data_IF_778278640838
#
_entry.id   IF_778278640838
#
_cell.length_a   1.000
_cell.length_b   1.000
_cell.length_c   1.000
_cell.angle_alpha   90.00
_cell.angle_beta   90.00
_cell.angle_gamma   90.00
#
_symmetry.space_group_name_H-M   'P 1'
#
loop_
_entity.id
_entity.type
_entity.pdbx_description
1 polymer ?
#
# COMPACT_ATOMS: atom_id res chain seq x y z
N UNK A 1 14.62 -5.85 23.53
CA UNK A 1 15.26 -4.71 22.28
C UNK A 1 14.60 -5.06 21.39
N UNK A 2 14.43 -4.27 20.69
CA UNK A 2 13.77 -4.27 19.05
C UNK A 2 14.80 -3.92 17.97
N UNK A 3 14.74 -4.61 17.30
CA UNK A 3 16.15 -4.58 16.52
C UNK A 3 16.05 -3.14 15.96
N UNK A 4 17.16 -2.10 15.96
CA UNK A 4 16.73 -0.84 15.54
C UNK A 4 16.96 -0.79 13.75
N UNK A 5 15.71 -0.58 13.68
CA UNK A 5 15.38 -0.51 11.95
C UNK A 5 16.26 1.02 11.17
N UNK A 6 17.16 -0.34 10.21
CA UNK A 6 18.65 0.87 8.96
C UNK A 6 17.09 1.46 8.43
N UNK A 7 17.48 2.63 8.35
CA UNK A 7 16.92 3.69 7.33
C UNK A 7 17.43 3.56 6.02
N UNK A 8 16.78 3.35 5.13
CA UNK A 8 17.33 3.91 3.27
C UNK A 8 16.21 4.46 2.61
N UNK A 9 16.85 5.04 1.73
CA UNK A 9 15.97 5.87 0.83
C UNK A 9 16.00 4.90 -0.43
N UNK A 10 14.66 4.74 -1.11
CA UNK A 10 14.24 4.37 -2.28
C UNK A 10 14.02 5.15 -3.21
N UNK A 11 14.42 4.82 -4.57
CA UNK A 11 14.39 5.57 -6.39
C UNK A 11 12.99 6.14 -6.23
N UNK A 12 11.91 5.68 -5.52
CA UNK A 12 10.74 6.21 -5.82
C UNK A 12 11.15 7.36 -4.82
N UNK A 13 10.43 8.86 -4.96
CA UNK A 13 10.61 9.96 -4.19
C UNK A 13 9.80 10.04 -3.12
N UNK A 14 10.41 10.42 -1.93
CA UNK A 14 9.29 10.33 -0.57
C UNK A 14 9.05 8.58 0.21
N UNK A 15 10.17 7.99 -0.36
CA UNK A 15 9.68 6.60 0.17
C UNK A 15 10.75 6.26 0.71
N UNK A 16 10.67 5.71 2.14
CA UNK A 16 11.54 5.58 3.38
C UNK A 16 11.33 3.69 3.65
N UNK A 17 12.34 3.05 3.53
CA UNK A 17 12.77 1.63 3.38
C UNK A 17 13.24 1.62 4.86
N UNK A 18 12.39 1.07 5.85
CA UNK A 18 12.99 0.44 7.31
C UNK A 18 13.48 -1.53 6.94
N UNK A 19 15.15 -1.64 7.14
CA UNK A 19 15.41 -2.51 7.47
C UNK A 19 15.53 -3.07 8.45
N UNK A 20 15.63 -4.47 8.90
CA UNK A 20 16.04 -5.05 10.25
C UNK A 20 17.07 -5.83 10.42
N UNK A 21 17.48 -6.55 9.14
CA UNK A 21 18.44 -7.12 9.26
C UNK A 21 19.68 -6.19 8.72
N UNK A 22 21.07 -6.35 8.91
CA UNK A 22 22.04 -5.82 8.36
C UNK A 22 22.41 -5.94 7.01
N UNK A 23 22.79 -7.03 6.74
CA UNK A 23 22.48 -7.29 5.09
C UNK A 23 21.76 -8.51 4.79
N UNK A 24 21.13 -7.74 3.59
CA UNK A 24 20.56 -8.64 3.01
C UNK A 24 21.03 -10.03 2.24
N UNK A 25 20.53 -11.32 2.21
CA UNK A 25 20.86 -12.43 1.55
C UNK A 25 20.56 -12.16 -0.14
N UNK A 26 21.97 -13.01 -0.21
CA UNK A 26 22.09 -13.15 -2.08
C UNK A 26 20.06 -13.47 -2.54
N UNK A 27 19.98 -12.58 -3.44
CA UNK A 27 18.93 -12.92 -4.68
C UNK A 27 17.39 -12.62 -3.35
N UNK A 28 17.70 -12.02 -2.12
CA UNK A 28 16.68 -11.60 -1.45
C UNK A 28 16.68 -9.71 -2.23
N UNK A 29 15.16 -9.23 -1.52
CA UNK A 29 15.27 -7.48 -1.75
C UNK A 29 14.41 -6.63 -1.05
N UNK A 30 14.16 -5.94 -0.35
CA UNK A 30 13.78 -5.09 0.43
C UNK A 30 12.53 -4.80 -0.04
N UNK A 31 11.21 -4.63 0.17
CA UNK A 31 10.01 -4.19 -0.19
C UNK A 31 9.98 -2.90 -0.58
N UNK A 32 10.20 -2.48 -2.20
CA UNK A 32 10.03 -1.22 -2.20
C UNK A 32 8.34 -0.58 -3.41
N UNK A 33 8.53 0.07 -3.44
CA UNK A 33 7.27 0.92 -4.53
C UNK A 33 8.16 1.23 -6.11
N UNK A 34 7.88 0.42 -6.57
CA UNK A 34 8.31 1.33 -8.39
C UNK A 34 6.76 1.72 -8.28
N UNK A 35 5.98 1.77 -8.03
CA UNK A 35 4.87 3.26 -8.72
C UNK A 35 4.07 3.17 -7.13
N UNK A 36 3.86 4.63 -6.50
CA UNK A 36 2.78 4.66 -5.63
C UNK A 36 1.55 5.17 -5.93
N UNK A 37 0.54 5.06 -5.27
CA UNK A 37 -0.47 5.22 -5.41
C UNK A 37 -1.06 6.79 -5.47
N UNK A 38 -1.21 7.27 -6.86
CA UNK A 38 -1.88 8.87 -7.05
C UNK A 38 -3.00 9.57 -6.08
N UNK A 39 -3.10 10.73 -5.61
CA UNK A 39 -3.61 11.57 -4.87
C UNK A 39 -4.78 11.77 -5.78
N UNK A 40 -6.03 11.42 -5.33
CA UNK A 40 -7.21 11.76 -6.39
C UNK A 40 -8.15 12.44 -5.46
N UNK A 41 -9.04 13.36 -6.39
CA UNK A 41 -10.45 14.03 -5.56
C UNK A 41 -11.33 13.64 -6.61
N UNK A 42 -11.95 12.99 -6.00
CA UNK A 42 -13.56 12.74 -6.42
C UNK A 42 -14.95 13.21 -5.74
N UNK A 43 -15.54 12.77 -7.00
CA UNK A 43 -17.05 13.93 -6.58
C UNK A 43 -17.48 12.73 -5.45
N UNK A 44 -18.47 13.11 -4.93
CA UNK A 44 -19.26 12.33 -3.69
C UNK A 44 -20.12 11.36 -4.83
N UNK A 45 -20.22 10.29 -4.22
CA UNK A 45 -20.97 9.43 -4.69
C UNK A 45 -20.25 8.50 -5.30
N UNK A 46 -19.14 8.74 -6.06
CA UNK A 46 -18.19 7.90 -6.66
C UNK A 46 -17.13 6.79 -6.36
N UNK A 47 -16.40 6.02 -6.84
CA UNK A 47 -15.68 5.25 -5.94
C UNK A 47 -14.40 5.42 -6.34
N UNK A 48 -13.44 5.43 -5.20
CA UNK A 48 -11.89 6.00 -5.87
C UNK A 48 -11.25 4.41 -5.87
N UNK A 49 -10.12 4.67 -6.96
CA UNK A 49 -9.32 3.84 -6.68
C UNK A 49 -7.73 4.54 -6.86
N UNK A 50 -7.48 3.60 -5.98
CA UNK A 50 -5.67 3.53 -5.46
C UNK A 50 -4.92 2.07 -5.83
N UNK A 51 -3.99 2.72 -6.89
CA UNK A 51 -2.91 1.70 -7.03
C UNK A 51 -1.50 1.88 -6.87
N UNK A 52 -1.24 0.64 -6.40
CA UNK A 52 0.28 0.58 -5.66
C UNK A 52 0.95 -0.95 -6.53
N UNK A 53 2.20 -0.38 -7.10
CA UNK A 53 2.76 -1.40 -7.86
C UNK A 53 4.05 -1.74 -6.70
N UNK A 54 4.41 -2.65 -5.89
CA UNK A 54 5.38 -2.97 -5.04
C UNK A 54 6.47 -4.02 -5.65
N UNK A 55 7.52 -4.06 -5.10
CA UNK A 55 8.22 -4.72 -5.52
C UNK A 55 9.28 -5.47 -4.01
N UNK A 56 9.78 -6.88 -3.99
CA UNK A 56 10.78 -7.51 -2.82
C UNK A 56 10.65 -8.51 -3.14
N UNK A 57 12.14 -9.22 -2.76
CA UNK A 57 11.88 -10.98 -1.90
C UNK A 57 12.28 -11.20 -1.15
N UNK A 58 11.33 -11.68 -0.05
CA UNK A 58 10.43 -12.55 -0.11
C UNK A 58 8.85 -11.25 -0.72
N UNK A 59 7.96 -11.57 -1.09
CA UNK A 59 6.52 -11.20 -2.28
C UNK A 59 6.10 -10.44 -0.72
N UNK A 60 6.28 -9.30 -0.74
CA UNK A 60 5.61 -8.11 -0.15
C UNK A 60 4.50 -8.61 0.21
N UNK A 61 3.84 -8.27 1.57
CA UNK A 61 2.51 -8.36 2.12
C UNK A 61 2.14 -6.62 1.78
N UNK A 62 1.48 -6.06 1.61
CA UNK A 62 0.22 -4.76 1.18
C UNK A 62 -0.66 -4.04 1.92
N UNK A 63 -0.73 -2.88 2.66
CA UNK A 63 -1.91 -3.15 4.14
C UNK A 63 -1.99 -1.58 3.30
N UNK A 64 -3.18 -1.25 3.16
CA UNK A 64 -3.99 0.01 3.25
C UNK A 64 -4.22 0.51 4.27
N UNK A 65 -4.32 2.16 4.75
CA UNK A 65 -4.86 2.69 5.78
C UNK A 65 -5.28 3.81 5.66
N UNK A 66 -5.86 4.63 6.34
CA UNK A 66 -6.63 6.35 5.93
C UNK A 66 -5.73 6.89 7.49
N UNK A 67 -5.77 8.10 7.36
CA UNK A 67 -5.00 8.64 8.67
C UNK A 67 -6.25 8.86 9.97
N UNK A 68 -7.38 9.19 9.85
CA UNK A 68 -8.39 9.17 10.24
C UNK A 68 -9.31 8.05 10.75
N UNK A 69 -8.74 6.63 10.33
CA UNK A 69 -10.13 5.34 10.50
C UNK A 69 -9.41 4.35 10.44
N UNK A 70 -10.15 3.16 10.00
CA UNK A 70 -9.62 2.36 9.60
C UNK A 70 -10.37 1.73 8.16
N UNK A 71 -9.37 0.84 7.58
CA UNK A 71 -10.63 0.22 6.10
C UNK A 71 -10.81 -1.45 6.17
N UNK A 72 -11.39 -1.46 7.39
CA UNK A 72 -11.67 -3.35 7.91
C UNK A 72 -13.25 -3.01 7.09
N UNK A 73 -13.82 -1.93 6.94
CA UNK A 73 -15.07 -2.59 6.38
C UNK A 73 -14.85 -3.13 5.00
N UNK A 74 -15.06 -3.81 4.96
CA UNK A 74 -15.27 -4.90 3.39
C UNK A 74 -16.39 -4.99 2.17
N UNK A 75 -17.74 -3.71 2.80
CA UNK A 75 -18.21 -3.40 2.35
C UNK A 75 -18.03 -1.82 1.46
N UNK A 76 -17.39 -1.17 2.02
CA UNK A 76 -17.00 -0.12 1.72
C UNK A 76 -15.48 0.04 0.84
N UNK A 77 -15.13 -0.86 1.76
CA UNK A 77 -13.29 -0.97 1.08
C UNK A 77 -12.87 -2.36 0.21
N UNK A 78 -12.33 -2.11 -0.94
CA UNK A 78 -11.80 -4.10 -0.97
C UNK A 78 -10.43 -3.65 -1.75
N UNK A 79 -9.42 -4.43 -1.46
CA UNK A 79 -8.55 -4.76 -2.17
C UNK A 79 -8.26 -5.87 -2.89
N UNK A 80 -7.71 -5.31 -4.12
CA UNK A 80 -7.28 -6.76 -5.19
C UNK A 80 -6.27 -6.76 -5.52
N UNK A 81 -5.19 -8.03 -5.60
CA UNK A 81 -3.65 -7.66 -5.91
C UNK A 81 -3.38 -8.79 -7.17
N UNK A 82 -3.12 -8.07 -8.00
CA UNK A 82 -2.73 -9.13 -9.41
C UNK A 82 -0.83 -9.73 -9.37
N UNK A 83 -0.58 -10.66 -9.31
CA UNK A 83 0.58 -10.99 -9.23
C UNK A 83 1.11 -11.14 -10.98
N UNK A 84 0.96 -11.42 -11.54
CA UNK A 84 0.93 -11.03 -13.03
C UNK A 84 1.78 -9.45 -13.44
N UNK A 85 1.02 -8.39 -12.86
CA UNK A 85 1.52 -7.17 -12.83
C UNK A 85 2.30 -6.69 -11.56
N UNK A 86 2.12 -7.45 -10.48
CA UNK A 86 2.68 -6.48 -9.37
C UNK A 86 1.87 -5.53 -8.93
N UNK A 87 0.17 -5.45 -9.19
CA UNK A 87 -0.67 -4.21 -9.16
C UNK A 87 -1.41 -4.61 -7.58
N UNK A 88 -1.34 -3.74 -6.93
CA UNK A 88 -1.99 -3.72 -5.54
C UNK A 88 -3.03 -2.65 -5.97
N UNK A 89 -4.11 -2.80 -5.93
CA UNK A 89 -5.55 -1.96 -6.23
C UNK A 89 -6.39 -2.27 -4.44
N UNK A 90 -6.33 -0.87 -4.16
CA UNK A 90 -7.73 -0.48 -2.98
C UNK A 90 -8.75 0.86 -3.77
N UNK A 91 -9.94 -0.36 -3.46
CA UNK A 91 -11.32 0.62 -4.35
C UNK A 91 -11.94 0.96 -2.68
N UNK A 92 -12.31 2.26 -2.45
CA UNK A 92 -13.22 2.96 -1.60
C UNK A 92 -14.62 2.98 -2.13
N UNK A 93 -15.72 2.88 -1.65
CA UNK A 93 -16.74 3.18 -2.21
C UNK A 93 -17.20 4.10 -0.99
N UNK A 94 -18.35 5.20 -1.10
CA UNK A 94 -19.48 5.67 -0.13
C UNK A 94 -20.75 5.14 -0.91
N UNK A 95 -21.44 3.86 -0.03
CA UNK A 95 -22.12 3.98 0.30
C UNK A 95 -22.84 4.60 1.45
N UNK A 96 -23.38 5.61 0.96
CA UNK A 96 -24.42 6.52 1.83
C UNK A 96 -25.59 5.90 2.00
N UNK A 97 -26.08 5.06 2.26
CA UNK A 97 -28.11 4.93 2.46
C UNK A 97 -27.98 4.47 4.11
N UNK A 98 -27.96 5.75 4.49
CA UNK A 98 -29.01 6.27 6.16
C UNK A 98 -29.60 7.23 5.28
N UNK A 99 -30.78 7.28 4.89
CA UNK A 99 -31.64 7.88 5.23
C UNK A 99 -32.48 8.04 6.41
N UNK A 100 -32.65 8.97 7.31
CA UNK A 100 -33.82 9.12 8.66
C UNK A 100 -33.42 10.25 8.77
#
# INVERSE_FOLDING_TARGET
MLPVGIKKKSKVPGVMITQYVEEIPEGKSHPDFTRKPIALTIQEGKFAFFKALVVGDPEPTVTWGRNNGDVSDTSKYVTKYDPATREHLFEASKNSNHII
#
